data_IF_927330316053
#
_entry.id   IF_927330316053
#
_cell.length_a   1.000
_cell.length_b   1.000
_cell.length_c   1.000
_cell.angle_alpha   90.00
_cell.angle_beta   90.00
_cell.angle_gamma   90.00
#
_symmetry.space_group_name_H-M   'P 1'
#
loop_
_entity.id
_entity.type
_entity.pdbx_description
1 polymer ?
#
# COMPACT_ATOMS: atom_id res chain seq x y z
N UNK A 1 -7.92 -23.53 8.06
CA UNK A 1 -7.42 -23.04 6.78
C UNK A 1 -6.50 -21.78 6.76
N UNK A 2 -5.23 -21.34 6.11
CA UNK A 2 -4.95 -20.18 5.90
C UNK A 2 -5.16 -19.40 4.31
N UNK A 3 -5.59 -18.31 4.59
CA UNK A 3 -6.12 -17.33 3.29
C UNK A 3 -5.05 -16.45 3.50
N UNK A 4 -4.52 -15.95 2.47
CA UNK A 4 -4.22 -14.43 2.15
C UNK A 4 -4.63 -13.45 1.40
N UNK A 5 -5.77 -12.71 1.84
CA UNK A 5 -6.55 -11.75 1.15
C UNK A 5 -5.83 -10.00 1.53
N UNK A 6 -6.17 -9.38 0.29
CA UNK A 6 -5.87 -8.27 0.44
C UNK A 6 -6.76 -7.21 1.04
N UNK A 7 -7.56 -7.90 1.55
CA UNK A 7 -8.34 -6.98 3.09
C UNK A 7 -7.58 -6.48 4.30
N UNK A 8 -6.42 -7.27 4.56
CA UNK A 8 -5.31 -7.24 5.83
C UNK A 8 -5.24 -5.43 5.66
N UNK A 9 -4.94 -4.69 4.63
CA UNK A 9 -4.91 -3.05 4.56
C UNK A 9 -5.84 -2.89 5.17
N UNK A 10 -7.18 -2.64 5.25
CA UNK A 10 -7.80 -2.18 6.30
C UNK A 10 -7.68 -2.23 7.59
N UNK A 11 -6.85 -3.11 8.16
CA UNK A 11 -6.41 -3.16 9.66
C UNK A 11 -5.25 -2.08 9.92
N UNK A 12 -4.05 -2.62 8.78
CA UNK A 12 -3.30 -1.54 9.16
C UNK A 12 -3.52 -0.16 9.26
N UNK A 13 -4.53 0.16 8.07
CA UNK A 13 -5.49 1.63 8.22
C UNK A 13 -5.65 2.15 9.08
N UNK A 14 -6.86 1.08 10.03
CA UNK A 14 -6.74 1.79 11.71
C UNK A 14 -5.58 1.79 12.78
N UNK A 15 -5.14 0.64 12.24
CA UNK A 15 -3.46 0.54 13.38
C UNK A 15 -3.03 1.99 13.32
N UNK A 16 -2.80 2.88 11.84
CA UNK A 16 -1.65 3.88 11.85
C UNK A 16 -2.46 4.76 11.75
N UNK A 17 -4.03 4.80 11.71
CA UNK A 17 -4.78 5.99 12.31
C UNK A 17 -4.84 6.25 13.79
N UNK A 18 -5.01 5.07 14.59
CA UNK A 18 -4.72 5.07 16.10
C UNK A 18 -3.21 5.84 16.31
N UNK A 19 -2.12 4.61 15.65
CA UNK A 19 -0.79 5.21 15.93
C UNK A 19 -0.68 7.20 15.83
N UNK A 20 -1.25 7.22 14.18
CA UNK A 20 -1.19 8.98 14.28
C UNK A 20 -1.87 9.79 15.43
N UNK A 21 -3.02 9.15 15.84
CA UNK A 21 -3.64 10.52 17.24
C UNK A 21 -2.38 10.35 18.14
N UNK A 22 -2.18 8.93 18.81
CA UNK A 22 -1.33 8.98 19.75
C UNK A 22 0.36 9.94 19.19
N UNK A 23 0.65 9.63 18.62
CA UNK A 23 1.94 10.39 18.00
C UNK A 23 1.90 11.93 17.71
N UNK A 24 0.49 12.52 17.54
CA UNK A 24 0.58 13.87 17.28
C UNK A 24 0.64 14.36 18.90
N UNK A 25 -0.21 13.69 19.92
CA UNK A 25 -0.10 14.43 21.50
C UNK A 25 0.97 13.70 21.88
N UNK A 26 2.28 13.29 21.28
CA UNK A 26 3.04 12.79 21.93
C UNK A 26 3.30 11.64 23.45
N UNK A 27 1.84 11.07 23.58
CA UNK A 27 1.59 10.46 24.80
C UNK A 27 1.89 9.01 24.46
N UNK A 28 2.70 8.95 25.97
CA UNK A 28 3.00 7.47 26.67
C UNK A 28 4.41 7.48 25.35
N UNK A 29 5.03 8.76 25.24
CA UNK A 29 6.83 8.30 24.51
C UNK A 29 7.76 8.15 25.56
N UNK A 30 7.52 8.95 26.36
CA UNK A 30 8.56 8.96 27.72
C UNK A 30 9.02 7.51 28.26
N UNK A 31 8.16 6.23 28.00
CA UNK A 31 8.59 4.67 28.22
C UNK A 31 9.66 4.72 27.69
N UNK A 32 9.39 4.59 26.66
CA UNK A 32 10.08 4.57 24.74
C UNK A 32 11.65 5.02 25.04
N UNK A 33 11.83 6.52 25.27
CA UNK A 33 12.83 7.15 25.64
C UNK A 33 14.02 6.66 26.58
N UNK A 34 13.45 5.86 27.75
CA UNK A 34 14.45 4.91 28.39
C UNK A 34 15.39 3.95 27.71
N UNK A 35 14.76 3.30 26.46
CA UNK A 35 15.46 2.52 25.96
C UNK A 35 16.19 3.01 25.02
N UNK A 36 17.36 2.45 24.43
CA UNK A 36 18.86 2.96 24.33
C UNK A 36 18.41 3.32 22.53
N UNK A 37 17.59 2.59 22.13
CA UNK A 37 16.96 2.79 20.87
C UNK A 37 16.46 4.07 20.55
N UNK A 38 15.66 4.91 21.63
CA UNK A 38 15.17 5.94 21.58
C UNK A 38 15.61 7.03 22.58
N UNK A 39 16.73 7.04 22.91
CA UNK A 39 17.53 7.85 23.39
C UNK A 39 17.46 9.40 22.85
N UNK A 40 17.83 8.92 21.74
CA UNK A 40 18.98 10.54 21.07
C UNK A 40 17.54 11.04 20.39
N UNK A 41 16.71 9.80 19.50
CA UNK A 41 15.40 10.86 18.66
C UNK A 41 13.86 9.36 19.10
N UNK A 42 13.03 10.14 18.37
CA UNK A 42 12.02 9.32 17.84
C UNK A 42 12.00 8.80 16.18
N UNK A 43 13.35 8.87 16.06
CA UNK A 43 12.89 9.13 13.91
C UNK A 43 12.34 7.82 13.88
N UNK A 44 12.72 6.48 14.42
CA UNK A 44 12.45 5.44 14.17
C UNK A 44 11.03 5.34 13.88
N UNK A 45 10.46 5.98 14.70
CA UNK A 45 8.57 6.13 14.56
C UNK A 45 8.17 6.18 13.34
N UNK A 46 9.07 7.92 12.87
CA UNK A 46 8.50 8.19 11.57
C UNK A 46 8.74 6.84 10.46
N UNK A 47 9.91 6.42 10.70
CA UNK A 47 10.52 5.31 9.43
C UNK A 47 9.65 3.99 9.68
N UNK A 48 9.55 3.47 10.41
CA UNK A 48 8.29 2.60 10.97
C UNK A 48 6.93 2.92 9.65
N UNK A 49 6.60 4.11 10.68
CA UNK A 49 5.34 4.44 9.43
C UNK A 49 5.10 4.70 8.40
N UNK A 50 6.11 4.98 8.02
CA UNK A 50 6.14 5.46 6.37
C UNK A 50 6.01 3.59 5.51
N UNK A 51 7.09 3.29 6.69
CA UNK A 51 6.73 1.00 5.71
C UNK A 51 5.97 0.76 5.89
N UNK A 52 4.93 1.09 6.81
CA UNK A 52 3.55 0.70 7.51
C UNK A 52 2.41 1.12 5.89
N UNK A 53 3.11 2.61 5.81
CA UNK A 53 2.11 3.32 4.67
C UNK A 53 2.40 2.85 3.10
N UNK A 54 3.28 2.45 2.56
CA UNK A 54 4.13 2.04 1.81
C UNK A 54 3.22 0.23 1.84
N UNK A 55 3.13 -0.43 2.36
CA UNK A 55 2.61 -1.79 2.23
C UNK A 55 1.18 -1.15 2.08
N UNK A 56 0.11 -0.64 2.98
CA UNK A 56 -0.97 -0.39 2.57
C UNK A 56 -1.16 -0.08 0.72
N UNK A 57 -0.31 1.03 0.33
CA UNK A 57 -0.26 1.60 -0.68
C UNK A 57 -0.13 0.31 -1.79
N UNK A 58 1.08 -0.34 -0.91
CA UNK A 58 1.28 -1.79 -2.13
C UNK A 58 0.31 -3.03 -2.25
N UNK A 59 -0.41 -2.93 -1.09
CA UNK A 59 -2.12 -3.71 -0.79
C UNK A 59 -2.89 -3.28 -1.58
N UNK A 60 -3.19 -2.01 -2.20
CA UNK A 60 -3.95 -1.31 -2.93
C UNK A 60 -3.65 -1.75 -4.07
N UNK A 61 -2.79 -1.68 -4.78
CA UNK A 61 -1.74 -1.55 -6.10
C UNK A 61 -2.16 -3.17 -6.44
N UNK A 62 -2.61 -4.04 -5.35
CA UNK A 62 -2.03 -5.81 -5.48
C UNK A 62 -4.09 -5.83 -6.16
N UNK A 63 -4.94 -4.79 -5.93
CA UNK A 63 -5.97 -5.03 -6.56
C UNK A 63 -5.94 -4.37 -7.94
N UNK A 64 -5.40 -3.80 -8.24
CA UNK A 64 -5.44 -3.60 -9.93
C UNK A 64 -4.59 -4.24 -10.88
N UNK A 65 -5.18 -4.14 -11.60
CA UNK A 65 -4.14 -5.20 -13.14
C UNK A 65 -2.86 -5.15 -13.19
N UNK A 66 -2.03 -3.42 -12.80
CA UNK A 66 -0.95 -2.89 -13.21
C UNK A 66 -0.38 -3.13 -12.02
N UNK A 67 -0.45 -4.37 -11.09
CA UNK A 67 0.57 -4.42 -10.21
C UNK A 67 1.81 -4.57 -10.48
N UNK A 68 2.18 -5.22 -11.55
CA UNK A 68 2.88 -5.79 -12.09
C UNK A 68 4.65 -4.03 -12.46
N UNK A 69 3.23 -3.07 -13.01
CA UNK A 69 3.89 -1.51 -13.45
C UNK A 69 4.56 -1.06 -12.14
N UNK A 70 4.07 -1.75 -11.27
CA UNK A 70 3.77 -0.26 -9.97
C UNK A 70 5.20 -0.22 -8.74
N UNK A 71 5.96 -1.14 -8.99
CA UNK A 71 7.04 -1.22 -8.53
C UNK A 71 8.91 -1.06 -9.56
N UNK A 72 7.97 -1.20 -11.03
CA UNK A 72 9.14 -0.74 -11.65
C UNK A 72 9.38 0.42 -12.07
N UNK A 73 8.73 1.27 -12.04
CA UNK A 73 8.99 3.10 -11.70
C UNK A 73 10.38 3.00 -10.71
N UNK A 74 11.40 2.60 -10.29
CA UNK A 74 12.60 2.35 -10.07
C UNK A 74 13.82 2.00 -10.67
N UNK A 75 13.02 1.18 -11.58
CA UNK A 75 14.39 0.08 -12.55
C UNK A 75 14.14 0.37 -14.09
N UNK A 76 13.58 1.06 -14.42
CA UNK A 76 13.36 0.65 -15.69
C UNK A 76 13.01 2.39 -16.73
N UNK A 77 14.19 2.82 -16.53
CA UNK A 77 14.53 3.53 -17.27
C UNK A 77 15.52 3.13 -18.72
N UNK A 78 14.74 2.24 -19.46
CA UNK A 78 15.14 1.59 -20.79
C UNK A 78 13.76 0.66 -21.62
N UNK A 79 13.85 1.04 -22.15
CA UNK A 79 13.29 0.65 -23.51
C UNK A 79 11.82 -0.86 -23.93
N UNK A 80 11.04 -0.17 -24.90
CA UNK A 80 10.17 -0.92 -25.49
C UNK A 80 9.73 -1.98 -25.12
N UNK A 81 8.22 -1.97 -25.78
CA UNK A 81 7.07 -3.58 -26.23
C UNK A 81 5.99 -2.93 -26.18
N UNK A 82 5.64 -3.32 -27.21
CA UNK A 82 4.25 -2.63 -27.79
C UNK A 82 2.88 -4.44 -27.29
N UNK A 83 1.82 -4.03 -26.87
CA UNK A 83 0.48 -4.80 -27.48
C UNK A 83 -0.28 -4.64 -26.26
N UNK A 84 -1.89 -3.72 -26.77
CA UNK A 84 -2.29 -4.47 -28.57
C UNK A 84 -3.70 -5.10 -27.62
N UNK A 85 -4.77 -4.10 -27.52
CA UNK A 85 -6.03 -4.62 -28.15
C UNK A 85 -6.89 -5.63 -26.76
N UNK A 86 -7.52 -5.34 -25.99
CA UNK A 86 -9.15 -6.15 -25.86
C UNK A 86 -10.49 -4.92 -26.44
N UNK A 87 -10.87 -4.59 -26.93
CA UNK A 87 -11.76 -3.30 -27.23
C UNK A 87 -12.78 -4.76 -27.59
N UNK A 88 -13.91 -5.07 -26.38
CA UNK A 88 -14.76 -6.18 -26.83
C UNK A 88 -15.92 -4.99 -27.33
N UNK A 89 -16.09 -5.03 -28.54
CA UNK A 89 -17.10 -4.60 -29.44
C UNK A 89 -18.39 -5.23 -28.93
N UNK A 90 -19.22 -5.07 -28.49
CA UNK A 90 -20.62 -5.56 -28.49
C UNK A 90 -21.95 -5.54 -30.00
N UNK A 91 -22.28 -6.28 -30.38
CA UNK A 91 -22.58 -6.46 -31.84
C UNK A 91 -23.15 -7.61 -32.40
N UNK A 92 -24.26 -8.63 -31.78
CA UNK A 92 -25.43 -9.90 -32.23
C UNK A 92 -26.58 -9.72 -30.94
N UNK A 93 -27.74 -9.80 -31.79
CA UNK A 93 -28.40 -9.49 -33.11
C UNK A 93 -29.67 -9.15 -33.01
N UNK A 94 -30.02 -8.75 -34.16
CA UNK A 94 -31.30 -8.05 -34.40
C UNK A 94 -32.50 -9.45 -34.55
N UNK A 95 -33.39 -9.76 -33.90
CA UNK A 95 -34.35 -10.84 -34.14
C UNK A 95 -35.66 -9.86 -34.72
N UNK A 96 -36.16 -9.70 -36.17
CA UNK A 96 -36.68 -9.79 -36.35
C UNK A 96 -37.81 -11.29 -36.23
N UNK A 97 -39.11 -11.01 -35.86
CA UNK A 97 -40.67 -11.38 -35.95
C UNK A 97 -41.28 -11.09 -35.13
#
# INVERSE_FOLDING_TARGET
MLANHTCMSQLFTRSLQQFDRIRKRNAFVDNYRKEPMFADNLDEFEDSREVVASLIEEYKACESPNYINWGMGGAAAGGEGAGGAAAEGGGEAAAAT
#
